data_IF_704404882322
#
_entry.id   IF_704404882322
#
_cell.length_a   1.000
_cell.length_b   1.000
_cell.length_c   1.000
_cell.angle_alpha   90.00
_cell.angle_beta   90.00
_cell.angle_gamma   90.00
#
_symmetry.space_group_name_H-M   'P 1'
#
loop_
_entity.id
_entity.type
_entity.pdbx_description
1 polymer ?
#
# COMPACT_ATOMS: atom_id res chain seq x y z
N UNK A 1 18.39 -9.12 13.41
CA UNK A 1 17.86 -9.91 14.26
C UNK A 1 17.80 -9.89 15.51
N UNK A 2 17.27 -8.41 15.63
CA UNK A 2 17.02 -7.60 16.88
C UNK A 2 15.57 -7.08 17.23
N UNK A 3 14.71 -7.16 16.75
CA UNK A 3 13.96 -6.37 16.80
C UNK A 3 12.77 -7.21 17.52
N UNK A 4 12.94 -8.36 17.28
CA UNK A 4 11.57 -9.17 17.96
C UNK A 4 11.79 -9.77 19.31
N UNK A 5 13.28 -9.75 19.91
CA UNK A 5 13.83 -9.88 21.34
C UNK A 5 13.76 -8.94 21.63
N UNK A 6 13.51 -7.29 21.81
CA UNK A 6 13.09 -6.22 21.98
C UNK A 6 11.67 -5.90 22.32
N UNK A 7 11.02 -7.17 21.62
CA UNK A 7 9.12 -6.39 22.11
C UNK A 7 8.89 -7.55 22.90
N UNK A 8 8.41 -7.27 24.21
CA UNK A 8 7.98 -8.11 24.92
C UNK A 8 6.65 -9.12 24.51
N UNK A 9 6.47 -10.50 24.72
CA UNK A 9 5.67 -11.07 24.22
C UNK A 9 4.34 -11.32 23.96
N UNK A 10 3.56 -10.56 24.83
CA UNK A 10 2.34 -9.75 24.75
C UNK A 10 1.97 -8.75 24.05
N UNK A 11 2.90 -7.92 23.03
CA UNK A 11 2.73 -7.21 22.27
C UNK A 11 2.94 -7.67 20.72
N UNK A 12 3.81 -8.51 20.58
CA UNK A 12 3.61 -9.37 19.33
C UNK A 12 2.46 -9.80 18.63
N UNK A 13 1.67 -10.02 19.14
CA UNK A 13 0.52 -10.17 18.87
C UNK A 13 -0.45 -9.34 18.56
N UNK A 14 -0.68 -7.69 18.87
CA UNK A 14 -1.29 -7.16 19.17
C UNK A 14 -0.46 -6.06 17.72
N UNK A 15 0.97 -6.44 17.59
CA UNK A 15 1.60 -5.54 16.07
C UNK A 15 1.45 -6.65 15.16
N UNK A 16 1.35 -7.71 15.29
CA UNK A 16 1.29 -8.43 14.19
C UNK A 16 -0.03 -8.04 13.30
N UNK A 17 -1.35 -8.11 14.37
CA UNK A 17 -3.08 -7.75 14.02
C UNK A 17 -2.95 -6.31 13.54
N UNK A 18 -1.91 -5.53 13.85
CA UNK A 18 -1.86 -4.04 13.11
C UNK A 18 -1.24 -3.87 11.28
N UNK A 19 -0.17 -5.40 11.53
CA UNK A 19 0.66 -5.36 10.70
C UNK A 19 -0.17 -5.77 9.45
N UNK A 20 -1.02 -6.74 9.54
CA UNK A 20 -1.64 -7.22 8.66
C UNK A 20 -2.82 -6.36 8.34
N UNK A 21 -3.20 -5.43 8.74
CA UNK A 21 -4.24 -4.55 8.82
C UNK A 21 -3.69 -3.54 8.09
N UNK A 22 -2.38 -2.88 8.18
CA UNK A 22 -1.71 -2.20 7.22
C UNK A 22 -0.97 -2.81 6.14
N UNK A 23 -0.87 -4.24 5.72
CA UNK A 23 -0.96 -5.07 4.61
C UNK A 23 -1.82 -4.87 3.55
N UNK A 24 -3.35 -5.47 4.04
CA UNK A 24 -4.47 -5.42 3.58
C UNK A 24 -5.03 -3.45 2.96
N UNK A 25 -4.70 -2.93 3.79
CA UNK A 25 -5.34 -1.29 3.04
C UNK A 25 -4.11 -1.08 2.43
N UNK A 26 -2.99 -1.54 2.17
CA UNK A 26 -1.99 -1.05 1.48
C UNK A 26 -2.54 -1.62 0.26
N UNK A 27 -2.59 -2.81 0.58
CA UNK A 27 -2.80 -3.55 -1.04
C UNK A 27 -4.30 -3.50 -1.83
N UNK A 28 -5.26 -2.77 -0.79
CA UNK A 28 -6.72 -2.65 -1.69
C UNK A 28 -6.56 -1.14 -2.03
N UNK A 29 -5.56 0.05 -1.32
CA UNK A 29 -5.77 1.37 -1.60
C UNK A 29 -4.69 1.67 -3.26
N UNK A 30 -3.76 0.19 -2.35
CA UNK A 30 -2.33 0.47 -3.22
C UNK A 30 -2.92 -0.02 -5.28
N UNK A 31 -3.78 -0.78 -4.70
CA UNK A 31 -4.80 -1.57 -6.05
C UNK A 31 -5.60 -0.37 -6.80
N UNK A 32 -6.57 0.07 -5.80
CA UNK A 32 -7.52 1.18 -7.14
C UNK A 32 -7.16 2.48 -7.18
N UNK A 33 -5.47 2.63 -6.37
CA UNK A 33 -4.91 4.20 -7.17
C UNK A 33 -3.89 3.39 -8.32
N UNK A 34 -3.17 2.60 -8.32
CA UNK A 34 -2.31 1.68 -9.76
C UNK A 34 -4.02 2.17 -11.07
N UNK A 35 -5.06 1.25 -10.53
CA UNK A 35 -5.57 0.74 -11.83
C UNK A 35 -6.60 2.21 -12.50
N UNK A 36 -7.01 3.15 -11.35
CA UNK A 36 -7.11 4.43 -11.62
C UNK A 36 -5.74 5.55 -12.37
N UNK A 37 -4.86 5.24 -12.00
CA UNK A 37 -3.75 6.36 -12.46
C UNK A 37 -3.40 5.27 -13.52
N UNK A 38 -3.52 4.02 -14.19
CA UNK A 38 -3.27 3.43 -15.47
C UNK A 38 -4.78 3.90 -16.23
N UNK A 39 -5.69 3.87 -15.53
CA UNK A 39 -6.66 4.24 -16.61
C UNK A 39 -7.15 5.59 -17.28
N UNK A 40 -6.20 6.80 -16.18
CA UNK A 40 -6.18 8.18 -16.54
C UNK A 40 -5.22 8.33 -16.99
N UNK A 41 -4.07 7.31 -17.16
CA UNK A 41 -2.72 7.41 -17.90
C UNK A 41 -3.19 7.38 -19.58
N UNK A 42 -3.85 6.30 -19.84
CA UNK A 42 -4.39 5.87 -20.97
C UNK A 42 -5.13 6.61 -21.96
N UNK A 43 -5.73 7.46 -20.49
CA UNK A 43 -7.67 8.57 -20.91
C UNK A 43 -8.51 7.49 -21.50
N UNK A 44 -8.41 6.35 -20.33
CA UNK A 44 -9.58 5.37 -20.47
C UNK A 44 -10.85 6.10 -19.50
N UNK A 45 -10.96 7.12 -19.09
CA UNK A 45 -12.00 7.91 -18.84
C UNK A 45 -12.49 9.30 -19.67
N UNK A 46 -13.05 9.12 -20.42
CA UNK A 46 -12.78 10.31 -21.03
C UNK A 46 -13.21 11.35 -20.74
N UNK A 47 -14.35 11.52 -19.56
CA UNK A 47 -14.56 12.85 -18.71
C UNK A 47 -13.74 13.60 -17.99
N UNK A 48 -12.73 12.82 -17.71
CA UNK A 48 -11.36 12.91 -16.67
C UNK A 48 -10.27 13.58 -17.57
N UNK A 49 -10.40 13.81 -19.22
CA UNK A 49 -9.25 13.86 -19.78
C UNK A 49 -8.64 15.67 -19.83
N UNK A 50 -10.10 16.68 -19.68
CA UNK A 50 -9.84 17.88 -19.17
C UNK A 50 -9.60 18.32 -18.04
N UNK A 51 -9.33 17.46 -17.08
CA UNK A 51 -9.51 17.50 -15.91
C UNK A 51 -7.70 17.36 -15.53
N UNK A 52 -7.08 16.09 -16.03
CA UNK A 52 -5.88 15.71 -15.40
C UNK A 52 -4.91 16.04 -16.70
N UNK A 53 -3.88 15.72 -16.51
CA UNK A 53 -2.63 15.84 -17.32
C UNK A 53 -2.40 14.50 -17.39
N UNK A 54 -1.88 14.02 -18.25
CA UNK A 54 -1.00 13.09 -18.32
C UNK A 54 0.20 12.85 -17.97
N UNK A 55 1.00 13.80 -17.28
CA UNK A 55 1.55 14.28 -16.53
C UNK A 55 1.07 14.11 -14.74
N UNK A 56 0.11 14.01 -14.54
CA UNK A 56 -0.61 14.53 -13.26
C UNK A 56 -0.95 12.82 -13.27
N UNK A 57 -1.54 12.00 -13.94
CA UNK A 57 -1.48 10.76 -13.73
C UNK A 57 -0.43 10.08 -13.34
N UNK A 58 0.49 10.16 -13.67
CA UNK A 58 1.67 9.57 -13.43
C UNK A 58 2.10 9.37 -11.84
N UNK A 59 1.94 10.92 -11.20
CA UNK A 59 1.61 10.95 -9.93
C UNK A 59 0.79 10.01 -9.11
N UNK A 60 -0.31 9.92 -9.54
CA UNK A 60 -1.33 9.23 -9.05
C UNK A 60 -0.56 7.53 -9.21
N UNK A 61 -0.24 7.09 -10.04
CA UNK A 61 0.31 5.28 -10.36
C UNK A 61 1.70 5.47 -9.33
N UNK A 62 1.90 6.77 -9.21
CA UNK A 62 3.28 6.57 -8.34
C UNK A 62 3.11 6.28 -6.91
N UNK A 63 1.53 7.40 -6.64
CA UNK A 63 1.45 7.32 -5.74
C UNK A 63 1.05 5.70 -5.00
N UNK A 64 -0.01 4.93 -5.98
CA UNK A 64 -0.02 3.40 -6.02
C UNK A 64 0.94 2.72 -5.18
N UNK A 65 2.44 2.84 -6.21
CA UNK A 65 3.15 1.86 -5.89
C UNK A 65 3.70 2.19 -5.02
N UNK A 66 3.69 3.15 -4.33
CA UNK A 66 4.10 3.80 -2.72
C UNK A 66 3.30 2.94 -1.43
N UNK A 67 2.45 3.33 -1.82
CA UNK A 67 0.99 2.99 -0.78
C UNK A 67 1.28 1.02 -1.19
N UNK A 68 1.38 0.69 -1.89
CA UNK A 68 1.75 -1.09 -2.12
C UNK A 68 2.84 -1.31 -1.33
N UNK A 69 4.07 -0.41 -1.67
CA UNK A 69 5.23 -0.73 -0.68
C UNK A 69 5.28 -1.22 0.65
N UNK A 70 3.98 0.42 0.95
CA UNK A 70 3.82 -0.20 2.60
C UNK A 70 3.29 -1.18 2.81
N UNK A 71 1.74 -1.32 2.14
CA UNK A 71 1.40 -2.52 2.17
C UNK A 71 2.50 -4.04 2.61
N UNK A 72 3.15 -3.68 1.32
CA UNK A 72 3.90 -5.09 1.68
C UNK A 72 5.18 -5.23 3.00
N UNK A 73 5.09 -3.82 3.03
CA UNK A 73 6.00 -3.54 4.38
C UNK A 73 5.38 -3.74 6.40
N UNK A 74 4.00 -4.03 5.55
CA UNK A 74 3.50 -4.49 6.63
C UNK A 74 2.89 -5.77 6.51
N UNK A 75 3.33 -6.77 5.49
CA UNK A 75 2.73 -7.83 5.01
C UNK A 75 4.63 -8.64 5.47
N UNK A 76 5.44 -8.33 5.88
CA UNK A 76 6.49 -8.46 5.97
C UNK A 76 6.46 -8.53 7.44
N UNK A 77 6.18 -7.37 7.72
CA UNK A 77 6.06 -7.04 9.37
C UNK A 77 4.88 -7.99 10.10
N UNK A 78 3.76 -8.27 9.56
CA UNK A 78 2.95 -9.38 10.11
C UNK A 78 3.38 -10.97 9.98
N UNK A 79 4.61 -11.37 9.17
CA UNK A 79 5.30 -12.45 8.96
C UNK A 79 6.18 -12.58 10.39
N UNK A 80 7.10 -11.62 10.48
CA UNK A 80 7.97 -11.43 11.29
C UNK A 80 7.46 -11.48 13.09
N UNK A 81 6.18 -10.36 13.58
CA UNK A 81 5.99 -10.52 14.35
C UNK A 81 4.60 -11.82 14.62
N UNK A 82 3.82 -12.20 14.11
CA UNK A 82 2.91 -13.13 14.09
C UNK A 82 3.67 -14.52 13.84
N UNK A 83 5.05 -15.12 13.26
CA UNK A 83 5.23 -16.16 13.17
C UNK A 83 6.99 -15.84 13.63
#
# INVERSE_FOLDING_TARGET
MALKTSVPKSLRGPIGLLSIIVALLGAVIGYIFLLFGVSLYFQLVPQMNETMTQSESLVVIVTGIVVFAVGYAGWRGFHYFAY
#
